data_IF_031772072279
#
_entry.id   IF_031772072279
#
_cell.length_a   1.000
_cell.length_b   1.000
_cell.length_c   1.000
_cell.angle_alpha   90.00
_cell.angle_beta   90.00
_cell.angle_gamma   90.00
#
_symmetry.space_group_name_H-M   'P 1'
#
loop_
_entity.id
_entity.type
_entity.pdbx_description
1 polymer ?
#
# COMPACT_ATOMS: atom_id res chain seq x y z
N UNK A 1 -54.81 -10.28 58.68
CA UNK A 1 -54.06 -11.04 57.77
C UNK A 1 -53.76 -10.21 56.72
N UNK A 2 -52.60 -9.90 56.45
CA UNK A 2 -51.98 -8.66 56.04
C UNK A 2 -51.59 -9.02 54.64
N UNK A 3 -51.65 -7.64 53.29
CA UNK A 3 -51.69 -8.07 51.80
C UNK A 3 -49.66 -8.11 51.48
N UNK A 4 -50.12 -8.77 50.41
CA UNK A 4 -48.76 -8.79 49.35
C UNK A 4 -48.79 -7.16 49.00
N UNK A 5 -47.98 -6.87 48.85
CA UNK A 5 -47.22 -5.73 48.06
C UNK A 5 -46.14 -6.50 46.76
N UNK A 6 -46.02 -5.75 45.60
CA UNK A 6 -45.42 -6.47 44.71
C UNK A 6 -44.14 -5.52 44.50
N UNK A 7 -42.99 -5.51 44.23
CA UNK A 7 -42.25 -4.62 43.57
C UNK A 7 -42.56 -4.07 42.46
N UNK A 8 -42.64 -2.81 42.47
CA UNK A 8 -42.11 -2.48 40.85
C UNK A 8 -41.04 -2.60 39.75
N UNK A 9 -41.45 -3.30 38.58
CA UNK A 9 -40.21 -3.45 37.42
C UNK A 9 -40.76 -2.70 36.83
N UNK A 10 -39.71 -1.06 36.94
CA UNK A 10 -39.44 -0.47 35.73
C UNK A 10 -38.44 -0.60 35.06
N UNK A 11 -38.78 -1.57 33.99
CA UNK A 11 -37.41 -1.08 32.53
C UNK A 11 -37.75 0.26 32.11
N UNK A 12 -37.00 1.00 32.45
CA UNK A 12 -36.76 2.22 31.46
C UNK A 12 -35.38 1.50 30.75
N UNK A 13 -36.17 1.46 29.53
CA UNK A 13 -35.48 1.12 27.83
C UNK A 13 -35.33 2.44 27.35
N UNK A 14 -34.05 3.25 28.14
CA UNK A 14 -33.47 4.30 27.40
C UNK A 14 -33.51 4.30 26.07
N UNK A 15 -34.45 4.19 25.16
CA UNK A 15 -34.08 4.19 23.79
C UNK A 15 -33.26 5.44 23.23
N UNK A 16 -31.96 4.51 23.22
CA UNK A 16 -30.57 5.28 22.35
C UNK A 16 -31.51 6.18 21.40
N UNK A 17 -31.31 8.04 21.11
CA UNK A 17 -31.74 8.51 20.10
C UNK A 17 -31.03 8.12 18.74
N UNK A 18 -32.69 7.48 17.74
CA UNK A 18 -31.91 7.28 16.37
C UNK A 18 -31.31 8.62 15.92
N UNK A 19 -29.69 8.65 15.79
CA UNK A 19 -29.37 9.25 15.12
C UNK A 19 -29.81 9.64 13.93
N UNK A 20 -30.80 10.73 13.77
CA UNK A 20 -31.15 10.58 12.11
C UNK A 20 -30.29 11.27 11.30
N UNK A 21 -29.40 10.00 10.80
CA UNK A 21 -28.40 10.26 9.92
C UNK A 21 -28.67 11.34 8.50
N UNK A 22 -28.73 12.50 8.69
CA UNK A 22 -29.73 13.39 7.47
C UNK A 22 -29.43 12.58 6.16
N UNK A 23 -30.86 13.23 5.64
CA UNK A 23 -31.11 12.25 4.16
C UNK A 23 -30.52 12.91 2.92
N UNK A 24 -29.15 13.71 3.29
CA UNK A 24 -28.59 13.93 1.90
C UNK A 24 -26.81 13.97 1.54
N UNK A 25 -26.66 13.00 2.09
CA UNK A 25 -25.46 11.73 1.63
C UNK A 25 -25.35 10.54 1.74
N UNK A 26 -26.15 9.94 0.65
CA UNK A 26 -26.34 8.46 0.22
C UNK A 26 -25.10 7.75 0.24
N UNK A 27 -25.01 6.93 1.62
CA UNK A 27 -23.79 5.94 1.27
C UNK A 27 -23.56 5.71 0.27
N UNK A 28 -22.65 5.53 -0.66
CA UNK A 28 -22.61 4.58 -1.63
C UNK A 28 -22.26 3.68 -2.18
N UNK A 29 -22.34 2.44 -1.63
CA UNK A 29 -21.90 1.00 -2.18
C UNK A 29 -20.93 0.53 -2.95
N UNK A 30 -19.94 0.77 -3.48
CA UNK A 30 -19.10 0.75 -4.68
C UNK A 30 -17.64 -0.49 -4.33
N UNK A 31 -17.44 -1.31 -5.34
CA UNK A 31 -15.77 -1.98 -5.15
C UNK A 31 -14.88 -1.20 -4.96
N UNK A 32 -13.73 -1.40 -4.43
CA UNK A 32 -12.88 -0.37 -4.05
C UNK A 32 -11.58 -1.18 -4.00
N UNK A 33 -10.62 -0.93 -4.80
CA UNK A 33 -9.19 -1.49 -4.27
C UNK A 33 -8.27 -0.96 -3.10
N UNK A 34 -8.17 -1.41 -2.16
CA UNK A 34 -7.51 -0.75 -1.02
C UNK A 34 -6.34 -1.46 -0.97
N UNK A 35 -5.14 -0.51 -0.99
CA UNK A 35 -3.60 -1.37 -0.13
C UNK A 35 -3.83 0.12 1.44
N UNK A 36 -3.27 -0.73 2.48
CA UNK A 36 -2.96 -0.64 3.54
C UNK A 36 -1.85 -0.99 4.05
N UNK A 37 -0.28 0.51 3.90
CA UNK A 37 0.73 0.32 4.43
C UNK A 37 1.00 0.92 5.27
N UNK A 38 1.33 0.56 5.79
CA UNK A 38 2.16 0.50 7.67
C UNK A 38 3.82 0.49 7.83
N UNK A 39 4.10 2.03 8.59
CA UNK A 39 5.34 1.57 9.18
C UNK A 39 5.93 0.79 10.02
N UNK A 40 7.18 -0.38 9.82
CA UNK A 40 7.67 -1.25 11.05
C UNK A 40 8.01 -0.17 11.64
N UNK A 41 8.09 -0.67 13.30
CA UNK A 41 9.19 -0.10 14.11
C UNK A 41 8.69 1.44 15.14
N UNK A 42 7.77 1.91 14.52
CA UNK A 42 7.20 3.11 14.82
C UNK A 42 6.37 3.18 16.45
N UNK A 43 5.89 1.54 16.68
CA UNK A 43 5.37 2.08 17.97
C UNK A 43 6.32 1.38 19.15
N UNK A 44 7.50 1.34 18.84
CA UNK A 44 8.97 0.93 19.97
C UNK A 44 9.37 2.06 19.62
N UNK A 45 9.62 2.92 19.04
CA UNK A 45 9.95 4.36 18.98
C UNK A 45 9.84 5.81 19.70
N UNK A 46 8.09 5.18 19.84
CA UNK A 46 7.37 6.00 20.41
C UNK A 46 7.75 5.57 21.80
N UNK A 47 7.23 4.01 22.27
CA UNK A 47 7.59 3.32 23.01
C UNK A 47 9.10 3.96 24.24
N UNK A 48 9.94 4.27 23.42
CA UNK A 48 11.27 4.90 23.83
C UNK A 48 11.17 6.11 24.44
N UNK A 49 10.15 6.95 23.09
CA UNK A 49 10.40 8.44 23.65
C UNK A 49 8.90 8.36 25.18
N UNK A 50 8.34 7.63 25.00
CA UNK A 50 7.09 7.93 26.12
C UNK A 50 8.09 7.00 27.42
N UNK A 51 9.03 6.91 27.74
CA UNK A 51 10.20 6.62 28.62
C UNK A 51 10.83 7.28 29.35
N UNK A 52 10.64 8.34 28.42
CA UNK A 52 11.85 9.14 28.51
C UNK A 52 11.40 10.33 29.50
N UNK A 53 11.74 10.22 31.34
CA UNK A 53 10.79 10.60 31.87
C UNK A 53 11.18 12.25 31.87
N UNK A 54 9.66 12.72 31.86
CA UNK A 54 9.88 14.38 32.07
C UNK A 54 10.74 15.02 33.33
N UNK A 55 10.97 14.34 34.47
CA UNK A 55 11.50 15.22 35.38
C UNK A 55 12.80 15.40 35.59
N UNK A 56 13.43 14.67 35.13
CA UNK A 56 15.07 15.07 34.90
C UNK A 56 15.92 16.29 33.74
N UNK A 57 14.43 16.69 32.92
CA UNK A 57 15.18 17.41 31.42
C UNK A 57 14.43 18.12 31.61
N UNK A 58 15.61 19.58 31.31
CA UNK A 58 15.17 20.91 31.30
C UNK A 58 14.37 20.88 29.69
N UNK A 59 12.85 21.92 29.71
CA UNK A 59 12.33 22.15 28.94
C UNK A 59 12.57 22.42 27.65
N UNK A 60 14.20 23.06 27.73
CA UNK A 60 14.77 23.21 25.95
C UNK A 60 15.44 22.38 25.69
N UNK A 61 15.71 20.58 26.54
CA UNK A 61 16.43 19.94 26.27
C UNK A 61 15.47 18.90 25.82
N UNK A 62 14.07 19.02 26.99
CA UNK A 62 12.85 18.20 26.18
C UNK A 62 12.59 18.33 24.90
N UNK A 63 12.22 19.75 24.93
CA UNK A 63 11.75 20.12 23.20
C UNK A 63 12.36 19.75 21.96
N UNK A 64 13.71 19.41 22.21
CA UNK A 64 15.07 19.23 21.55
C UNK A 64 14.87 17.63 21.01
N UNK A 65 14.74 16.56 22.28
CA UNK A 65 14.52 15.59 22.11
C UNK A 65 13.31 15.09 21.24
N UNK A 66 12.18 15.54 21.95
CA UNK A 66 10.64 15.21 21.33
C UNK A 66 10.78 15.29 19.79
N UNK A 67 11.47 16.78 19.57
CA UNK A 67 11.58 17.46 17.86
C UNK A 67 12.34 16.25 16.91
N UNK A 68 13.96 15.64 17.62
CA UNK A 68 14.33 14.85 17.06
C UNK A 68 13.84 13.17 16.87
N UNK A 69 13.47 13.07 17.85
CA UNK A 69 12.12 11.83 17.55
C UNK A 69 10.90 11.96 16.61
N UNK A 70 10.27 12.87 16.74
CA UNK A 70 9.44 13.01 15.82
C UNK A 70 9.46 13.45 14.18
N UNK A 71 10.95 13.55 14.39
CA UNK A 71 11.38 13.58 12.88
C UNK A 71 11.97 12.36 12.52
N UNK A 72 12.63 11.25 13.23
CA UNK A 72 12.65 10.30 13.03
C UNK A 72 11.39 9.55 12.78
N UNK A 73 10.31 9.59 13.49
CA UNK A 73 9.18 9.18 13.17
C UNK A 73 8.07 9.68 12.15
N UNK A 74 7.50 10.41 12.61
CA UNK A 74 6.38 11.16 11.55
C UNK A 74 7.13 11.38 10.64
N UNK A 75 8.24 11.89 10.55
CA UNK A 75 9.24 12.57 9.33
C UNK A 75 9.05 11.33 8.28
N UNK A 76 9.62 10.51 8.48
CA UNK A 76 9.65 9.38 7.34
C UNK A 76 8.24 9.35 6.92
N UNK A 77 6.52 9.54 7.79
CA UNK A 77 5.54 8.87 6.95
C UNK A 77 5.21 10.12 6.62
N UNK A 78 5.69 11.73 6.79
CA UNK A 78 5.27 12.19 6.33
C UNK A 78 5.56 12.40 4.68
N UNK A 79 7.39 11.91 4.63
CA UNK A 79 7.95 11.39 3.50
C UNK A 79 7.38 9.86 2.52
N UNK A 80 7.03 9.38 3.19
CA UNK A 80 6.21 8.26 2.32
C UNK A 80 5.42 9.27 1.79
N UNK A 81 3.85 9.87 2.28
CA UNK A 81 3.06 10.60 1.73
C UNK A 81 3.17 11.38 1.00
N UNK A 82 4.53 12.46 0.74
CA UNK A 82 4.84 12.77 -0.37
C UNK A 82 5.50 12.56 -1.46
N UNK A 83 5.91 11.51 -1.47
CA UNK A 83 6.81 10.62 -1.88
C UNK A 83 5.65 10.01 -3.54
N UNK A 84 4.47 9.40 -2.13
CA UNK A 84 2.97 9.12 -3.14
C UNK A 84 2.14 9.64 -3.86
N UNK A 85 2.50 10.82 -3.35
CA UNK A 85 1.76 12.34 -4.04
C UNK A 85 2.60 12.17 -5.13
N UNK A 86 3.87 12.55 -5.21
CA UNK A 86 4.70 12.95 -6.20
C UNK A 86 4.80 11.76 -7.02
N UNK A 87 4.45 10.81 -6.76
CA UNK A 87 4.54 9.53 -7.72
C UNK A 87 3.13 9.26 -8.75
N UNK A 88 2.16 9.35 -7.95
CA UNK A 88 0.79 9.37 -8.20
C UNK A 88 0.47 10.42 -9.23
N UNK A 89 0.82 11.45 -9.19
CA UNK A 89 0.63 12.87 -9.43
C UNK A 89 1.71 12.60 -10.78
N UNK A 90 3.10 12.32 -10.92
CA UNK A 90 3.67 11.60 -12.15
C UNK A 90 3.38 10.90 -13.20
N UNK A 91 2.42 10.03 -13.12
CA UNK A 91 1.67 8.73 -13.40
C UNK A 91 0.61 9.19 -14.06
N UNK A 92 -0.12 10.01 -13.50
CA UNK A 92 -1.56 11.31 -13.60
C UNK A 92 -1.06 12.05 -14.90
N UNK A 93 0.71 12.25 -15.21
CA UNK A 93 1.05 13.31 -16.22
C UNK A 93 0.35 12.95 -17.64
N UNK A 94 0.23 13.66 -18.38
CA UNK A 94 -0.11 13.53 -19.83
C UNK A 94 1.25 13.24 -20.39
N UNK A 95 1.06 11.87 -20.63
CA UNK A 95 2.48 11.36 -21.17
C UNK A 95 2.02 12.22 -23.01
N UNK A 96 3.47 12.60 -23.35
CA UNK A 96 3.81 12.49 -25.06
C UNK A 96 3.14 11.97 -26.27
N UNK A 97 3.09 10.82 -25.93
CA UNK A 97 2.87 9.39 -26.58
C UNK A 97 1.91 9.82 -27.58
N UNK A 98 1.30 10.85 -27.50
CA UNK A 98 0.05 10.73 -28.43
C UNK A 98 0.75 11.39 -29.98
N UNK A 99 1.57 11.84 -30.34
CA UNK A 99 2.63 11.83 -31.56
C UNK A 99 2.81 10.22 -31.91
N UNK A 100 2.81 9.16 -31.58
CA UNK A 100 2.86 8.02 -32.02
C UNK A 100 1.46 7.15 -32.42
N UNK A 101 0.31 7.37 -31.81
CA UNK A 101 -0.97 7.02 -32.06
C UNK A 101 -1.59 7.71 -33.35
N UNK A 102 -2.32 6.96 -34.50
CA UNK A 102 -2.45 7.14 -35.52
C UNK A 102 -3.49 8.34 -35.44
N UNK A 103 -4.30 9.47 -35.99
CA UNK A 103 -5.25 10.37 -35.77
C UNK A 103 -6.51 9.50 -35.63
N UNK A 104 -6.61 8.23 -36.20
CA UNK A 104 -8.02 8.09 -36.35
C UNK A 104 -8.19 6.92 -34.86
N UNK A 105 -7.45 6.45 -34.17
CA UNK A 105 -7.68 6.41 -32.61
C UNK A 105 -6.85 7.55 -31.77
N UNK A 106 -6.43 8.02 -31.99
CA UNK A 106 -6.15 9.30 -31.01
C UNK A 106 -7.07 9.20 -29.50
N UNK A 107 -9.08 9.48 -30.17
CA UNK A 107 -9.77 9.66 -29.03
C UNK A 107 -9.98 8.46 -28.61
N UNK A 108 -9.75 7.46 -29.47
CA UNK A 108 -10.28 6.13 -28.30
C UNK A 108 -8.75 5.85 -27.08
N UNK A 109 -7.66 6.47 -27.82
CA UNK A 109 -6.39 6.16 -26.73
C UNK A 109 -5.97 7.31 -25.58
N UNK A 110 -7.08 8.51 -26.14
CA UNK A 110 -7.20 9.64 -24.73
C UNK A 110 -8.33 9.11 -24.15
N UNK A 111 -9.39 8.60 -24.46
CA UNK A 111 -10.52 7.97 -23.30
C UNK A 111 -10.30 6.55 -23.17
N UNK A 112 -9.27 5.92 -23.37
CA UNK A 112 -8.07 4.98 -22.65
C UNK A 112 -7.09 5.29 -21.19
N UNK A 113 -6.53 6.41 -22.00
CA UNK A 113 -5.43 6.64 -21.00
C UNK A 113 -5.95 8.01 -19.90
N UNK A 114 -7.27 8.31 -19.92
CA UNK A 114 -8.06 9.24 -18.55
C UNK A 114 -7.22 8.58 -17.66
N UNK A 115 -7.08 9.45 -16.71
CA UNK A 115 -6.20 9.04 -15.47
C UNK A 115 -7.32 8.88 -14.50
N UNK A 116 -6.95 8.26 -13.73
CA UNK A 116 -7.85 7.30 -12.35
C UNK A 116 -7.53 8.15 -11.09
N UNK A 117 -8.69 8.52 -10.35
CA UNK A 117 -8.85 9.16 -9.20
C UNK A 117 -7.87 7.96 -8.40
N UNK A 118 -6.95 8.02 -7.67
CA UNK A 118 -6.68 7.30 -6.81
C UNK A 118 -6.17 8.25 -5.81
N UNK A 119 -6.74 8.05 -4.66
CA UNK A 119 -7.47 8.68 -3.34
C UNK A 119 -6.09 8.40 -2.19
N UNK A 120 -5.85 9.39 -1.35
CA UNK A 120 -5.22 8.92 -0.33
C UNK A 120 -5.49 9.02 0.92
N UNK A 121 -5.44 8.31 2.50
CA UNK A 121 -6.50 8.50 3.39
C UNK A 121 -4.89 7.95 4.34
N UNK A 122 -4.76 8.99 5.23
CA UNK A 122 -3.76 9.29 5.91
C UNK A 122 -4.10 8.35 7.41
N UNK A 123 -3.87 7.65 8.09
CA UNK A 123 -4.22 6.94 9.32
C UNK A 123 -3.12 6.71 10.09
N UNK A 124 -2.63 7.74 11.34
CA UNK A 124 -1.50 7.57 12.35
C UNK A 124 -0.27 7.34 11.62
N UNK A 125 0.49 6.71 11.49
CA UNK A 125 1.86 5.75 10.71
C UNK A 125 1.43 5.43 9.52
N UNK A 126 0.35 4.91 9.46
CA UNK A 126 -0.31 4.05 8.10
C UNK A 126 -0.72 5.39 6.90
N UNK A 127 -0.49 4.54 6.15
CA UNK A 127 -0.90 5.37 4.62
C UNK A 127 -2.06 4.18 4.14
N UNK A 128 -3.61 4.59 3.49
CA UNK A 128 -4.14 4.27 2.65
C UNK A 128 -4.22 4.60 1.83
N UNK A 129 -4.06 3.63 0.26
CA UNK A 129 -3.85 4.08 -0.87
C UNK A 129 -5.30 3.34 -1.92
N UNK A 130 -6.31 3.61 -1.98
CA UNK A 130 -7.90 3.52 -2.69
C UNK A 130 -7.75 3.62 -3.99
N UNK A 131 -8.60 3.02 -4.41
CA UNK A 131 -8.96 3.32 -5.83
C UNK A 131 -10.67 2.90 -5.85
N UNK A 132 -11.26 3.74 -6.34
CA UNK A 132 -12.84 3.28 -6.66
C UNK A 132 -13.01 2.73 -8.12
N UNK A 133 -13.47 1.30 -8.33
CA UNK A 133 -13.64 0.35 -9.10
C UNK A 133 -14.91 0.62 -9.82
N UNK A 134 -15.92 1.59 -9.42
CA UNK A 134 -16.89 2.07 -10.26
C UNK A 134 -16.32 3.50 -10.71
N UNK A 135 -16.01 3.22 -11.81
CA UNK A 135 -15.23 4.60 -12.53
C UNK A 135 -15.89 4.65 -13.69
N UNK A 136 -16.34 5.97 -14.68
CA UNK A 136 -16.87 6.36 -15.63
C UNK A 136 -16.63 5.33 -16.82
N UNK A 137 -15.26 4.80 -16.95
CA UNK A 137 -14.73 3.88 -17.60
C UNK A 137 -13.88 2.74 -17.15
N UNK A 138 -14.18 1.76 -17.59
CA UNK A 138 -12.86 0.55 -17.24
C UNK A 138 -11.78 0.66 -17.40
N UNK A 139 -11.08 1.32 -18.10
CA UNK A 139 -9.65 1.97 -17.75
C UNK A 139 -8.96 2.63 -17.96
N UNK A 140 -10.34 3.45 -16.34
CA UNK A 140 -9.65 4.48 -15.24
C UNK A 140 -10.08 3.70 -14.11
N UNK A 141 -10.64 2.87 -14.13
CA UNK A 141 -10.73 2.17 -12.48
C UNK A 141 -9.45 0.78 -12.91
N UNK A 142 -8.81 0.55 -14.22
CA UNK A 142 -7.75 -0.32 -14.10
C UNK A 142 -6.10 0.67 -13.92
N UNK A 143 -6.16 1.76 -14.61
CA UNK A 143 -5.48 2.88 -14.69
C UNK A 143 -4.87 3.19 -13.16
N UNK A 144 -5.85 3.45 -12.35
CA UNK A 144 -5.94 3.50 -10.76
C UNK A 144 -5.28 2.16 -10.48
N UNK A 145 -5.86 0.89 -9.95
CA UNK A 145 -5.21 -0.21 -9.84
C UNK A 145 -4.28 -0.18 -10.21
N UNK A 146 -2.90 0.11 -11.67
CA UNK A 146 -1.85 -0.21 -12.03
C UNK A 146 -1.31 0.97 -11.29
N UNK A 147 -1.59 2.14 -11.12
CA UNK A 147 -0.83 3.42 -10.21
C UNK A 147 -0.78 2.75 -8.75
N UNK A 148 -1.60 2.90 -8.12
CA UNK A 148 -1.87 2.29 -6.97
C UNK A 148 -0.32 1.31 -6.55
N UNK A 149 -0.82 -0.02 -7.20
CA UNK A 149 0.34 -1.25 -7.49
C UNK A 149 1.69 -0.20 -7.43
N UNK A 150 1.66 0.46 -8.88
CA UNK A 150 3.09 0.46 -8.89
C UNK A 150 3.85 1.59 -7.87
N UNK A 151 3.10 2.08 -7.35
CA UNK A 151 3.36 3.60 -6.35
C UNK A 151 4.08 2.51 -4.89
N UNK A 152 2.90 1.62 -4.61
CA UNK A 152 3.12 0.56 -3.86
C UNK A 152 4.39 0.01 -3.82
N UNK A 153 4.77 -1.05 -4.57
CA UNK A 153 6.04 -1.62 -4.93
C UNK A 153 7.24 -0.80 -4.90
N UNK A 154 6.75 0.74 -5.78
CA UNK A 154 8.34 1.76 -5.64
C UNK A 154 8.82 1.73 -4.61
N UNK A 155 7.65 1.74 -3.36
CA UNK A 155 7.98 2.56 -2.05
C UNK A 155 9.09 1.48 -0.99
N UNK A 156 8.25 0.42 -1.43
CA UNK A 156 9.09 -0.92 -1.23
C UNK A 156 10.78 -0.97 -0.77
N UNK A 157 11.34 -0.86 -1.85
CA UNK A 157 12.89 -1.04 -2.02
C UNK A 157 13.49 0.36 -0.82
N UNK A 158 12.56 1.74 -1.88
CA UNK A 158 13.28 3.17 -1.40
C UNK A 158 13.15 3.52 0.34
N UNK A 159 11.94 2.94 1.03
CA UNK A 159 11.73 2.94 2.69
C UNK A 159 12.45 1.69 3.14
N UNK A 160 13.26 0.72 2.91
CA UNK A 160 13.37 0.00 3.15
C UNK A 160 15.70 0.53 2.99
N UNK A 161 15.81 0.88 2.03
CA UNK A 161 17.04 1.34 2.12
C UNK A 161 17.51 2.56 2.65
N UNK A 162 16.06 3.53 3.31
CA UNK A 162 16.14 4.76 4.08
C UNK A 162 15.98 3.80 5.50
N UNK A 163 16.43 2.83 5.78
CA UNK A 163 15.86 2.14 7.07
C UNK A 163 14.40 2.53 7.96
N UNK A 164 13.58 2.91 7.13
CA UNK A 164 12.28 3.03 7.62
C UNK A 164 11.30 1.99 6.67
N UNK A 165 11.20 0.72 7.22
CA UNK A 165 10.83 -0.23 6.77
C UNK A 165 9.10 -0.36 6.82
N UNK A 166 8.71 -0.38 5.60
CA UNK A 166 7.37 -0.75 5.61
C UNK A 166 6.58 -2.01 5.57
N UNK A 167 5.70 -2.05 5.55
CA UNK A 167 4.37 -3.20 5.10
C UNK A 167 3.30 -3.02 4.90
N UNK A 168 2.49 -3.89 3.68
CA UNK A 168 1.13 -3.49 3.85
C UNK A 168 0.03 -4.88 3.28
N UNK A 169 -0.92 -4.56 3.02
CA UNK A 169 -2.20 -5.59 2.28
C UNK A 169 -2.61 -5.32 1.24
N UNK A 170 -3.05 -5.52 0.04
CA UNK A 170 -4.08 -5.13 -0.93
C UNK A 170 -5.12 -6.00 -1.34
N UNK A 171 -5.93 -5.56 -1.15
CA UNK A 171 -7.07 -6.48 -1.70
C UNK A 171 -8.54 -5.74 -2.19
N UNK A 172 -9.30 -6.26 -2.85
CA UNK A 172 -10.50 -5.96 -3.71
C UNK A 172 -11.45 -5.88 -2.99
N UNK A 173 -12.90 -5.32 -2.35
CA UNK A 173 -13.72 -5.58 -1.93
C UNK A 173 -14.44 -4.29 -1.69
N UNK A 174 -15.64 -4.67 -1.88
CA UNK A 174 -17.34 -3.52 -1.40
C UNK A 174 -16.56 -2.38 -0.10
N UNK A 175 -16.71 -1.09 -0.13
CA UNK A 175 -16.92 -0.46 0.80
C UNK A 175 -17.37 0.90 0.43
N UNK A 176 -17.50 1.53 1.00
CA UNK A 176 -18.34 3.05 1.29
C UNK A 176 -17.01 4.35 1.48
N UNK A 177 -17.19 5.39 0.29
CA UNK A 177 -16.86 6.56 1.11
C UNK A 177 -17.64 7.16 1.88
N UNK A 178 -17.71 7.28 3.37
CA UNK A 178 -17.78 8.00 4.34
C UNK A 178 -17.49 9.35 4.61
N UNK A 179 -16.72 10.37 4.32
CA UNK A 179 -16.54 11.44 3.77
C UNK A 179 -15.33 11.52 3.21
N UNK A 180 -15.27 12.95 2.44
CA UNK A 180 -14.44 13.30 1.65
C UNK A 180 -12.78 12.26 1.85
N UNK A 181 -12.43 11.49 0.57
CA UNK A 181 -10.98 10.71 1.05
C UNK A 181 -11.05 9.98 2.38
N UNK A 182 -11.93 9.55 2.88
CA UNK A 182 -11.90 7.80 3.84
C UNK A 182 -12.96 6.81 3.52
N UNK A 183 -12.33 5.74 3.06
CA UNK A 183 -12.88 4.69 2.70
C UNK A 183 -13.07 3.68 3.96
N UNK A 184 -14.13 3.33 3.84
CA UNK A 184 -14.84 2.55 5.04
C UNK A 184 -15.52 1.15 4.70
N UNK A 185 -15.19 -0.02 4.97
CA UNK A 185 -15.63 -1.02 5.06
C UNK A 185 -14.66 -2.47 4.40
N UNK A 186 -15.75 -3.41 4.23
CA UNK A 186 -14.47 -4.47 4.07
C UNK A 186 -13.11 -4.34 3.56
N UNK A 187 -13.51 -3.62 2.43
CA UNK A 187 -12.11 -3.44 1.58
C UNK A 187 -10.54 -3.01 2.06
N UNK A 188 -11.37 -2.28 2.99
CA UNK A 188 -10.25 -1.49 4.35
C UNK A 188 -9.99 -2.39 5.23
N UNK A 189 -11.04 -3.27 5.54
CA UNK A 189 -10.98 -4.07 6.56
C UNK A 189 -9.52 -5.56 6.06
N UNK A 190 -10.15 -6.08 5.09
CA UNK A 190 -8.94 -7.12 4.76
C UNK A 190 -7.74 -6.57 4.19
N UNK A 191 -7.68 -5.76 3.55
CA UNK A 191 -6.31 -4.64 3.24
C UNK A 191 -5.89 -5.13 4.83
N UNK A 192 -6.04 -4.39 5.77
CA UNK A 192 -5.35 -3.89 6.70
C UNK A 192 -5.21 -5.57 7.58
N UNK A 193 -6.26 -6.63 7.46
CA UNK A 193 -6.08 -7.74 8.02
C UNK A 193 -4.65 -8.53 7.52
N UNK A 194 -4.64 -8.61 5.87
CA UNK A 194 -3.58 -8.79 5.31
C UNK A 194 -2.40 -8.14 5.31
N UNK A 195 -1.85 -7.03 5.71
CA UNK A 195 -0.89 -6.76 6.64
C UNK A 195 -0.63 -7.40 8.27
N UNK A 196 -1.22 -6.95 9.32
CA UNK A 196 -1.74 -7.32 10.13
C UNK A 196 -1.43 -8.74 10.99
N UNK A 197 -1.82 -9.85 9.79
CA UNK A 197 -1.84 -11.12 10.34
C UNK A 197 -0.49 -11.90 9.30
N UNK A 198 -0.67 -11.54 7.87
CA UNK A 198 0.31 -12.54 7.05
C UNK A 198 1.44 -11.27 6.37
N UNK A 199 1.66 -9.81 6.87
CA UNK A 199 2.69 -9.29 6.25
C UNK A 199 4.00 -9.19 7.34
N UNK A 200 4.21 -10.12 7.67
CA UNK A 200 5.25 -10.08 8.78
C UNK A 200 6.65 -9.21 9.14
N UNK A 201 6.91 -9.30 7.95
CA UNK A 201 8.25 -8.68 7.64
C UNK A 201 8.32 -7.63 6.25
N UNK A 202 8.86 -7.09 6.15
CA UNK A 202 8.64 -5.51 4.83
C UNK A 202 8.28 -6.39 3.81
N UNK A 203 7.18 -6.62 3.24
CA UNK A 203 6.42 -7.02 2.13
C UNK A 203 5.09 -6.39 2.01
N UNK A 204 4.35 -6.86 0.81
CA UNK A 204 2.89 -6.56 0.54
C UNK A 204 2.03 -7.66 0.39
N UNK A 205 1.36 -8.12 1.20
CA UNK A 205 0.69 -9.07 0.70
C UNK A 205 -1.03 -8.97 -0.07
N UNK A 206 -1.07 -9.82 -0.79
CA UNK A 206 -2.00 -9.76 -2.43
C UNK A 206 -3.31 -10.49 -1.67
N UNK A 207 -4.69 -9.89 -1.60
CA UNK A 207 -5.60 -10.66 -1.51
C UNK A 207 -6.07 -11.17 -2.53
N UNK A 208 -6.87 -12.38 -2.97
CA UNK A 208 -7.70 -12.70 -3.39
C UNK A 208 -8.61 -12.01 -4.01
N UNK A 209 -9.02 -10.84 -3.84
CA UNK A 209 -10.40 -10.59 -4.11
C UNK A 209 -9.48 -9.21 -5.27
N UNK A 210 -8.35 -8.80 -5.59
CA UNK A 210 -7.49 -8.36 -6.18
C UNK A 210 -7.53 -9.40 -7.53
N UNK A 211 -6.91 -10.87 -7.28
CA UNK A 211 -6.87 -11.69 -8.87
C UNK A 211 -7.94 -11.89 -9.09
N UNK A 212 -9.15 -12.32 -8.34
CA UNK A 212 -10.33 -11.84 -8.99
C UNK A 212 -10.30 -11.00 -10.25
N UNK A 213 -10.35 -9.72 -9.65
CA UNK A 213 -10.60 -8.42 -10.18
C UNK A 213 -10.34 -8.10 -11.67
N UNK A 214 -8.99 -9.00 -11.62
CA UNK A 214 -7.91 -8.75 -12.41
C UNK A 214 -8.05 -10.06 -13.45
N UNK A 215 -8.52 -10.91 -13.26
CA UNK A 215 -9.15 -12.26 -13.92
C UNK A 215 -10.19 -11.37 -14.62
N UNK A 216 -11.10 -10.80 -13.66
CA UNK A 216 -12.45 -10.73 -15.18
C UNK A 216 -12.03 -9.50 -15.54
N UNK A 217 -10.98 -8.63 -15.63
CA UNK A 217 -10.66 -8.07 -17.18
C UNK A 217 -9.86 -8.76 -17.91
N UNK A 218 -9.31 -9.94 -18.01
CA UNK A 218 -8.44 -10.37 -18.47
C UNK A 218 -8.98 -11.02 -19.99
N UNK A 219 -10.54 -11.02 -19.47
CA UNK A 219 -11.20 -11.98 -19.79
C UNK A 219 -12.58 -11.11 -20.63
N UNK A 220 -12.55 -10.24 -21.31
CA UNK A 220 -13.66 -9.29 -21.60
C UNK A 220 -14.65 -10.02 -22.20
N UNK A 221 -15.91 -9.83 -22.25
CA UNK A 221 -17.19 -10.25 -22.77
C UNK A 221 -17.19 -9.24 -24.02
N UNK A 222 -15.97 -8.09 -24.46
CA UNK A 222 -17.01 -7.56 -25.65
C UNK A 222 -15.21 -7.32 -26.56
N UNK A 223 -15.43 -6.47 -27.54
CA UNK A 223 -14.01 -6.39 -28.30
C UNK A 223 -14.12 -4.79 -28.42
N UNK A 224 -12.81 -4.39 -28.58
CA UNK A 224 -12.68 -3.24 -29.28
C UNK A 224 -11.42 -2.38 -28.33
N UNK A 225 -10.86 -1.75 -28.84
CA UNK A 225 -9.67 -0.65 -28.72
C UNK A 225 -9.72 -0.71 -27.43
N UNK A 226 -10.25 -0.43 -26.26
CA UNK A 226 -10.42 -0.07 -24.76
C UNK A 226 -10.42 -1.42 -24.18
N UNK A 227 -11.16 -2.36 -24.50
CA UNK A 227 -10.83 -3.90 -24.25
C UNK A 227 -9.32 -4.42 -24.28
N UNK A 228 -8.85 -4.19 -25.27
CA UNK A 228 -7.98 -4.66 -25.35
C UNK A 228 -6.44 -3.83 -24.36
N UNK A 229 -6.82 -2.82 -24.19
CA UNK A 229 -6.07 -2.14 -23.31
C UNK A 229 -6.05 -2.31 -22.01
N UNK A 230 -7.60 -2.49 -21.56
CA UNK A 230 -7.97 -2.82 -20.07
C UNK A 230 -7.26 -4.51 -20.16
N UNK A 231 -7.34 -5.27 -20.75
CA UNK A 231 -6.50 -6.55 -20.89
C UNK A 231 -5.05 -6.56 -20.71
N UNK A 232 -5.20 -6.01 -21.29
CA UNK A 232 -2.80 -5.72 -21.35
C UNK A 232 -2.78 -4.86 -20.00
N UNK A 233 -3.76 -3.55 -19.68
CA UNK A 233 -3.09 -3.11 -18.06
C UNK A 233 -3.41 -4.02 -17.20
N UNK A 234 -4.43 -5.10 -17.65
CA UNK A 234 -4.70 -6.19 -16.26
C UNK A 234 -3.87 -7.60 -16.29
N UNK A 235 -2.99 -7.68 -17.40
CA UNK A 235 -2.17 -8.78 -17.54
C UNK A 235 -0.65 -8.05 -16.96
N UNK A 236 -0.28 -6.46 -17.13
CA UNK A 236 0.49 -5.77 -16.52
C UNK A 236 0.54 -5.82 -15.10
N UNK A 237 -0.44 -5.51 -14.17
CA UNK A 237 -1.26 -5.54 -13.21
C UNK A 237 -0.85 -7.25 -12.09
N UNK A 238 -0.97 -8.09 -13.28
CA UNK A 238 -0.94 -9.23 -12.37
C UNK A 238 0.36 -9.84 -12.55
N UNK A 239 1.14 -9.66 -13.41
CA UNK A 239 2.64 -9.64 -13.58
C UNK A 239 3.40 -8.96 -12.22
N UNK A 240 2.51 -8.46 -11.69
CA UNK A 240 3.60 -7.36 -10.50
C UNK A 240 3.38 -8.74 -9.34
N UNK A 241 2.40 -9.65 -9.17
CA UNK A 241 1.77 -10.39 -8.59
C UNK A 241 2.54 -12.08 -8.48
N UNK A 242 3.40 -12.13 -7.67
CA UNK A 242 4.20 -13.20 -7.21
C UNK A 242 3.86 -14.13 -6.06
N UNK A 243 4.05 -15.46 -6.36
CA UNK A 243 4.17 -16.56 -5.02
C UNK A 243 5.29 -16.04 -4.14
N UNK A 244 5.00 -15.98 -2.54
CA UNK A 244 6.27 -15.97 -1.93
C UNK A 244 6.85 -17.02 -1.28
N UNK A 245 7.63 -17.09 -1.29
CA UNK A 245 8.51 -18.91 -0.27
C UNK A 245 7.22 -19.35 0.61
N UNK A 246 6.46 -18.17 1.79
CA UNK A 246 5.20 -18.94 2.25
C UNK A 246 3.69 -19.68 1.61
N UNK A 247 4.15 -19.26 0.18
CA UNK A 247 2.47 -19.79 -1.00
C UNK A 247 1.72 -18.52 -0.80
N UNK A 248 2.23 -17.23 0.11
CA UNK A 248 0.89 -16.47 0.16
C UNK A 248 1.37 -15.56 -1.30
N UNK A 249 0.23 -14.64 -1.77
CA UNK A 249 0.18 -14.10 -2.82
C UNK A 249 1.30 -12.40 -2.11
N UNK A 250 1.89 -12.25 -3.03
CA UNK A 250 2.44 -10.79 -2.69
C UNK A 250 2.95 -9.82 -3.79
N UNK A 251 3.10 -8.66 -3.67
CA UNK A 251 3.44 -7.56 -5.07
C UNK A 251 5.00 -7.47 -4.96
N UNK A 252 5.52 -8.38 -5.82
CA UNK A 252 6.64 -8.86 -6.40
C UNK A 252 7.37 -7.44 -6.90
N UNK A 253 7.91 -6.77 -5.68
CA UNK A 253 8.44 -5.47 -5.97
C UNK A 253 9.88 -5.34 -6.57
N UNK A 254 10.54 -7.10 -6.73
CA UNK A 254 11.90 -6.59 -7.20
C UNK A 254 12.01 -7.74 -8.43
N UNK A 255 10.56 -8.12 -9.01
CA UNK A 255 10.72 -9.36 -10.15
C UNK A 255 10.55 -8.76 -11.64
N UNK A 256 10.27 -9.71 -12.55
CA UNK A 256 10.75 -9.30 -13.80
C UNK A 256 9.08 -8.00 -14.29
N UNK A 257 8.17 -8.71 -13.43
CA UNK A 257 7.11 -7.57 -13.76
C UNK A 257 6.93 -6.33 -13.44
N UNK A 258 7.40 -6.17 -12.76
CA UNK A 258 8.00 -5.03 -11.68
C UNK A 258 9.69 -4.38 -12.61
N UNK A 259 10.33 -4.88 -13.06
CA UNK A 259 11.32 -4.19 -13.64
C UNK A 259 10.87 -4.10 -15.37
N UNK A 260 10.29 -4.52 -15.57
CA UNK A 260 9.60 -4.05 -16.98
C UNK A 260 8.95 -3.03 -16.72
N UNK A 261 7.88 -2.39 -16.37
CA UNK A 261 7.14 -1.42 -16.65
C UNK A 261 8.05 -0.21 -15.75
N UNK A 262 9.00 -0.06 -15.08
CA UNK A 262 9.83 0.82 -14.52
C UNK A 262 10.99 0.85 -15.75
N UNK A 263 10.53 0.44 -16.82
CA UNK A 263 11.72 0.44 -18.32
C UNK A 263 12.92 -0.56 -18.56
N UNK A 264 12.59 -0.75 -20.14
CA UNK A 264 13.70 -1.67 -20.58
C UNK A 264 14.94 -0.95 -20.84
N UNK A 265 15.10 0.81 -20.96
CA UNK A 265 16.00 1.24 -21.16
C UNK A 265 16.68 2.25 -20.11
N UNK A 266 17.28 3.03 -20.39
CA UNK A 266 18.26 4.05 -18.92
C UNK A 266 17.53 5.08 -18.54
N UNK A 267 15.94 4.74 -18.59
CA UNK A 267 15.15 5.82 -17.85
C UNK A 267 15.68 6.18 -16.30
N UNK A 268 15.09 7.15 -16.00
CA UNK A 268 15.87 7.75 -14.52
C UNK A 268 15.06 7.39 -12.93
N UNK A 269 14.11 6.39 -13.48
CA UNK A 269 13.67 5.69 -12.11
C UNK A 269 14.36 4.02 -12.30
N UNK A 270 14.49 3.36 -13.35
CA UNK A 270 15.83 2.09 -13.23
C UNK A 270 16.70 2.49 -13.00
N UNK A 271 17.68 3.73 -12.89
CA UNK A 271 18.88 3.91 -12.48
C UNK A 271 19.04 4.29 -11.16
N UNK A 272 18.01 5.08 -10.57
CA UNK A 272 17.80 5.01 -9.04
C UNK A 272 17.11 3.97 -8.37
N UNK A 273 16.03 2.77 -8.83
CA UNK A 273 16.15 1.76 -8.30
C UNK A 273 17.48 0.42 -8.18
N UNK A 274 18.05 0.70 -9.35
CA UNK A 274 19.44 0.26 -8.94
C UNK A 274 20.78 0.39 -8.13
N UNK A 275 20.96 1.97 -7.60
CA UNK A 275 21.20 2.58 -6.43
C UNK A 275 20.47 2.11 -5.21
N UNK A 276 19.67 1.94 -5.22
CA UNK A 276 18.44 1.51 -3.90
C UNK A 276 18.38 0.60 -3.46
N UNK A 277 18.69 -0.86 -4.51
CA UNK A 277 18.33 -1.91 -4.18
C UNK A 277 19.56 -2.31 -3.61
N UNK A 278 20.86 -2.11 -3.80
CA UNK A 278 21.47 -2.69 -3.15
C UNK A 278 21.74 -2.10 -1.54
N UNK A 279 21.29 -0.82 -0.58
CA UNK A 279 20.91 -0.26 0.71
C UNK A 279 19.95 -0.87 0.91
N UNK A 280 18.69 -1.38 0.26
CA UNK A 280 18.06 -2.24 0.69
C UNK A 280 18.15 -3.30 1.54
N UNK A 281 19.29 -4.07 0.40
CA UNK A 281 19.45 -5.23 0.93
C UNK A 281 20.48 -5.33 2.27
N UNK A 282 21.27 -3.88 1.75
CA UNK A 282 22.55 -4.22 3.25
C UNK A 282 21.56 -3.67 4.32
N UNK A 283 20.43 -3.17 4.34
CA UNK A 283 19.64 -3.28 5.35
C UNK A 283 19.10 -4.40 5.77
N UNK A 284 18.49 -5.16 5.78
CA UNK A 284 17.74 -6.23 5.95
C UNK A 284 18.80 -7.46 6.30
N UNK A 285 19.81 -7.54 5.61
CA UNK A 285 20.92 -8.00 6.29
C UNK A 285 21.54 -7.59 7.65
N UNK A 286 21.77 -6.24 8.07
CA UNK A 286 21.80 -5.92 9.10
C UNK A 286 21.04 -6.42 10.07
N UNK A 287 19.66 -5.97 9.79
CA UNK A 287 18.64 -5.72 10.59
C UNK A 287 18.52 -7.70 11.12
N UNK A 288 18.74 -8.42 10.15
CA UNK A 288 18.54 -9.88 10.34
C UNK A 288 19.71 -10.19 11.50
N UNK A 289 20.49 -9.91 11.05
CA UNK A 289 22.27 -10.39 12.21
C UNK A 289 21.71 -9.75 13.41
N UNK A 290 21.11 -8.29 13.97
CA UNK A 290 20.80 -7.58 15.10
C UNK A 290 20.00 -8.39 15.82
N UNK A 291 18.85 -8.64 14.95
CA UNK A 291 17.76 -9.35 15.61
C UNK A 291 18.30 -11.17 15.96
N UNK A 292 19.36 -11.52 15.49
CA UNK A 292 20.11 -12.74 15.62
C UNK A 292 20.69 -12.97 17.30
N UNK A 293 21.67 -11.87 17.33
CA UNK A 293 22.24 -11.02 18.57
C UNK A 293 21.33 -10.96 19.51
N UNK A 294 20.03 -10.27 19.06
CA UNK A 294 19.42 -9.49 20.34
C UNK A 294 18.16 -10.96 20.96
N UNK A 295 18.47 -12.53 20.37
CA UNK A 295 17.81 -13.32 20.52
C UNK A 295 16.48 -13.36 19.84
N UNK A 296 15.91 -12.69 19.33
CA UNK A 296 14.70 -12.11 18.54
C UNK A 296 14.71 -13.55 17.58
N UNK A 297 14.89 -14.58 17.67
CA UNK A 297 14.18 -15.47 16.66
C UNK A 297 13.47 -15.28 15.48
N UNK A 298 12.35 -14.66 15.74
CA UNK A 298 11.36 -14.82 14.68
C UNK A 298 11.37 -13.12 13.87
N UNK A 299 12.08 -12.16 14.19
CA UNK A 299 12.31 -11.02 13.31
C UNK A 299 13.54 -11.89 12.61
N UNK A 300 14.18 -12.55 13.53
CA UNK A 300 15.58 -12.81 12.88
C UNK A 300 14.86 -14.08 11.59
N UNK A 301 14.37 -14.58 11.34
CA UNK A 301 13.34 -15.34 10.78
C UNK A 301 12.98 -14.67 9.12
N UNK A 302 12.45 -13.72 9.71
CA UNK A 302 11.72 -12.87 9.06
C UNK A 302 12.42 -12.01 8.31
N UNK A 303 13.78 -11.54 8.65
CA UNK A 303 14.43 -11.02 7.63
C UNK A 303 15.09 -12.19 6.87
N UNK A 304 15.61 -13.10 7.41
CA UNK A 304 16.19 -14.01 6.43
C UNK A 304 15.21 -14.32 5.13
N UNK A 305 14.08 -14.67 5.23
CA UNK A 305 13.21 -14.59 4.12
C UNK A 305 12.87 -13.63 3.10
N UNK A 306 13.21 -12.09 4.18
CA UNK A 306 13.51 -10.68 3.10
C UNK A 306 14.81 -10.83 2.18
N UNK A 307 15.64 -11.59 2.67
CA UNK A 307 17.63 -11.50 2.48
C UNK A 307 17.26 -12.53 1.10
N UNK A 308 16.61 -14.11 1.75
CA UNK A 308 16.23 -14.95 0.44
C UNK A 308 15.46 -14.42 -1.04
N UNK A 309 14.43 -13.40 -0.40
CA UNK A 309 13.61 -13.02 -1.52
C UNK A 309 14.47 -11.94 -2.64
N UNK A 310 15.19 -11.14 -1.98
CA UNK A 310 15.88 -10.70 -2.83
C UNK A 310 17.35 -11.01 -3.29
N UNK A 311 17.97 -12.24 -2.89
CA UNK A 311 18.82 -13.55 -3.64
C UNK A 311 18.37 -13.84 -4.34
N UNK A 312 16.90 -14.25 -4.28
CA UNK A 312 16.33 -14.86 -5.69
C UNK A 312 15.87 -13.82 -6.94
N UNK A 313 16.20 -12.83 -6.74
CA UNK A 313 15.95 -12.01 -7.72
C UNK A 313 16.86 -10.85 -8.54
N UNK A 314 18.20 -11.40 -7.87
CA UNK A 314 19.51 -10.30 -7.98
C UNK A 314 19.55 -10.37 -9.73
N UNK A 315 19.21 -11.72 -10.62
CA UNK A 315 19.86 -11.79 -11.88
C UNK A 315 18.32 -10.92 -12.36
N UNK A 316 17.81 -10.06 -12.05
CA UNK A 316 16.25 -9.54 -12.81
C UNK A 316 16.77 -8.24 -13.16
N UNK A 317 17.45 -7.34 -12.39
CA UNK A 317 17.88 -6.25 -12.94
C UNK A 317 18.80 -5.86 -13.41
N UNK A 318 19.92 -6.37 -13.49
CA UNK A 318 21.10 -6.35 -14.61
C UNK A 318 21.34 -7.38 -15.00
N UNK A 319 22.17 -7.28 -16.61
CA UNK A 319 22.54 -8.72 -17.06
C UNK A 319 23.83 -9.29 -16.57
N UNK A 320 24.42 -8.84 -15.33
CA UNK A 320 25.58 -9.27 -14.35
C UNK A 320 24.81 -9.79 -12.98
N UNK A 321 23.30 -9.82 -13.06
CA UNK A 321 22.27 -9.26 -11.47
C UNK A 321 23.33 -8.22 -10.58
N UNK A 322 22.48 -8.34 -10.09
CA UNK A 322 22.95 -6.78 -8.49
C UNK A 322 23.64 -7.65 -7.72
N UNK A 323 25.00 -7.34 -7.93
CA UNK A 323 26.10 -7.90 -6.70
C UNK A 323 25.27 -7.24 -5.23
N UNK A 324 24.93 -8.12 -4.74
CA UNK A 324 24.60 -7.95 -3.34
C UNK A 324 25.59 -8.32 -1.94
N UNK A 325 26.52 -8.64 -2.69
CA UNK A 325 27.51 -9.31 -1.62
C UNK A 325 27.73 -10.71 -0.99
N UNK A 326 28.79 -10.90 -0.53
CA UNK A 326 28.11 -12.37 0.09
C UNK A 326 27.70 -12.28 1.55
#
# INVERSE_FOLDING_TARGET
MPGKSKPPHSHDKTKAPKKDWGAEESLTLNYYMVAYIDFMGQKASLAELARTELDEISRGDLSRAFHEHMMKTYGAVEELRKLVMIFLTSVNAPTQSLDLVSRASRNAYEAAMKPAEVKLQPLSDALIIYVSLKQWSPSAAINGVYAALLASATMMPIFLASENPVRGGIDVHWASEISPSEVYGPALYNAYELESSFSLYPRITVGMGLIKYLKTLMYPNQGGFIDAYVREMADSCHALIARDSDSLLILDYLGKGYRNLVGSGENLGKKMLIEVLPKAFKYAECSMNRFRQEGNDKLAEYYDRLVAYYKSRADVWTPDGIDFGP
#
